data_IF_947087514428
#
_entry.id   IF_947087514428
#
_cell.length_a   1.000
_cell.length_b   1.000
_cell.length_c   1.000
_cell.angle_alpha   90.00
_cell.angle_beta   90.00
_cell.angle_gamma   90.00
#
_symmetry.space_group_name_H-M   'P 1'
#
loop_
_entity.id
_entity.type
_entity.pdbx_description
1 polymer ?
#
# COMPACT_ATOMS: atom_id res chain seq x y z
N UNK A 1 2.74 -11.27 13.04
CA UNK A 1 2.76 -10.56 12.41
C UNK A 1 1.82 -10.36 11.12
N UNK A 2 1.17 -11.12 10.56
CA UNK A 2 0.18 -11.01 9.98
C UNK A 2 -1.21 -10.73 10.47
N UNK A 3 -1.29 -11.57 11.56
CA UNK A 3 -2.91 -11.12 11.95
C UNK A 3 -2.96 -9.87 12.74
N UNK A 4 -2.37 -9.40 13.32
CA UNK A 4 -2.43 -8.18 14.00
C UNK A 4 -2.96 -6.91 13.15
N UNK A 5 -2.23 -6.41 12.24
CA UNK A 5 -2.76 -5.41 10.96
C UNK A 5 -4.03 -5.94 10.37
N UNK A 6 -3.69 -7.40 10.01
CA UNK A 6 -5.79 -7.67 9.45
C UNK A 6 -6.60 -7.57 10.39
N UNK A 7 -6.26 -7.53 11.59
CA UNK A 7 -7.49 -7.32 12.64
C UNK A 7 -7.58 -6.08 12.94
N UNK A 8 -6.37 -5.31 12.94
CA UNK A 8 -6.64 -3.90 12.88
C UNK A 8 -7.35 -2.99 11.67
N UNK A 9 -7.20 -3.52 10.84
CA UNK A 9 -8.15 -3.05 9.21
C UNK A 9 -9.34 -3.59 9.56
N UNK A 10 -9.68 -5.00 10.18
CA UNK A 10 -10.95 -5.14 9.39
C UNK A 10 -12.00 -4.54 11.02
N UNK A 11 -10.87 -4.21 12.21
CA UNK A 11 -11.67 -2.88 13.60
C UNK A 11 -11.61 -1.73 12.60
N UNK A 12 -11.15 -1.31 11.90
CA UNK A 12 -10.90 -0.20 10.96
C UNK A 12 -12.03 0.37 10.36
N UNK A 13 -12.08 -0.54 9.64
CA UNK A 13 -13.12 -0.97 8.22
C UNK A 13 -15.24 -1.30 9.48
N UNK A 14 -15.09 -2.05 10.87
CA UNK A 14 -16.08 -1.84 11.73
C UNK A 14 -16.40 -0.34 11.72
N UNK A 15 -16.15 -0.03 12.20
CA UNK A 15 -15.89 1.63 12.73
C UNK A 15 -16.22 2.52 11.98
N UNK A 16 -15.63 2.04 9.88
CA UNK A 16 -15.97 3.04 9.69
C UNK A 16 -17.43 2.74 9.11
N UNK A 17 -17.90 1.85 9.12
CA UNK A 17 -19.43 0.99 8.89
C UNK A 17 -19.86 1.30 9.97
N UNK A 18 -19.94 1.17 10.78
CA UNK A 18 -21.15 1.88 12.02
C UNK A 18 -21.03 3.43 12.07
N UNK A 19 -20.14 4.17 11.71
CA UNK A 19 -19.64 5.31 11.53
C UNK A 19 -20.72 5.66 10.71
N UNK A 20 -20.93 5.61 9.31
CA UNK A 20 -21.62 5.73 8.59
C UNK A 20 -23.57 5.19 8.65
N UNK A 21 -23.71 3.89 8.94
CA UNK A 21 -24.80 4.03 9.82
C UNK A 21 -25.41 4.93 10.91
N UNK A 22 -24.31 5.54 11.93
CA UNK A 22 -25.11 6.27 12.56
C UNK A 22 -25.08 8.04 11.66
N UNK A 23 -24.07 8.37 10.78
CA UNK A 23 -24.64 9.42 10.17
C UNK A 23 -26.14 9.27 9.97
N UNK A 24 -25.93 8.76 8.67
CA UNK A 24 -27.44 8.35 7.98
C UNK A 24 -28.68 7.98 8.84
N UNK A 25 -28.31 7.40 10.42
CA UNK A 25 -29.98 7.79 10.96
C UNK A 25 -29.74 8.83 11.53
N UNK A 26 -29.00 9.17 11.88
CA UNK A 26 -28.73 11.23 12.73
C UNK A 26 -29.24 12.29 11.52
N UNK A 27 -29.01 12.43 9.95
CA UNK A 27 -29.48 12.65 9.12
C UNK A 27 -31.16 12.25 9.00
N UNK A 28 -31.39 10.91 9.28
CA UNK A 28 -33.14 10.35 8.98
C UNK A 28 -33.92 11.11 10.14
N UNK A 29 -33.15 10.91 11.70
CA UNK A 29 -33.91 11.80 13.02
C UNK A 29 -34.29 13.16 12.59
N UNK A 30 -33.24 14.18 12.29
CA UNK A 30 -33.59 15.40 11.68
C UNK A 30 -34.85 15.56 10.45
N UNK A 31 -34.71 15.00 9.75
CA UNK A 31 -35.95 15.02 8.88
C UNK A 31 -37.42 14.31 9.32
N UNK A 32 -37.10 13.91 9.94
CA UNK A 32 -38.48 13.28 11.24
C UNK A 32 -38.90 13.93 12.16
N UNK A 33 -37.63 14.97 12.84
CA UNK A 33 -38.40 16.21 13.63
C UNK A 33 -38.73 17.21 12.78
N UNK A 34 -38.61 17.42 11.54
CA UNK A 34 -39.05 18.56 11.28
C UNK A 34 -37.97 19.80 10.39
N UNK A 35 -36.62 19.38 10.94
CA UNK A 35 -35.67 20.24 11.71
C UNK A 35 -34.73 20.26 10.10
N UNK A 36 -34.84 19.27 8.89
CA UNK A 36 -34.27 19.11 8.10
C UNK A 36 -35.57 18.51 6.76
N UNK A 37 -34.91 19.28 5.80
CA UNK A 37 -35.57 18.40 4.42
C UNK A 37 -34.65 17.17 4.05
N UNK A 38 -35.66 16.06 3.54
CA UNK A 38 -34.97 14.86 2.92
C UNK A 38 -34.03 15.08 1.43
N UNK A 39 -34.20 16.29 0.87
CA UNK A 39 -33.32 16.83 0.01
C UNK A 39 -31.61 17.24 0.40
N UNK A 40 -32.14 18.35 2.10
CA UNK A 40 -30.94 18.62 2.25
C UNK A 40 -30.10 17.41 3.14
N UNK A 41 -31.09 16.67 3.86
CA UNK A 41 -30.22 15.53 4.44
C UNK A 41 -29.46 14.56 3.64
N UNK A 42 -29.78 14.32 2.52
CA UNK A 42 -28.92 13.82 1.00
C UNK A 42 -27.39 14.66 0.68
N UNK A 43 -28.01 16.08 0.36
CA UNK A 43 -26.47 16.55 0.27
C UNK A 43 -25.29 16.99 0.75
N UNK A 44 -25.91 17.08 2.23
CA UNK A 44 -24.77 16.84 3.71
C UNK A 44 -24.38 15.66 3.42
N UNK A 45 -24.96 14.65 3.75
CA UNK A 45 -24.77 13.10 3.68
C UNK A 45 -23.62 12.92 2.72
N UNK A 46 -23.81 13.01 0.93
CA UNK A 46 -22.98 13.64 0.02
C UNK A 46 -21.64 14.40 -0.09
N UNK A 47 -21.86 15.48 0.52
CA UNK A 47 -20.92 16.11 0.54
C UNK A 47 -19.60 16.00 2.04
N UNK A 48 -20.80 15.15 2.94
CA UNK A 48 -19.41 14.37 3.93
C UNK A 48 -18.15 12.93 3.40
N UNK A 49 -19.12 12.50 2.39
CA UNK A 49 -18.88 11.18 1.44
C UNK A 49 -17.39 11.76 0.74
N UNK A 50 -17.80 12.59 -0.14
CA UNK A 50 -17.02 13.16 -1.33
C UNK A 50 -15.89 14.10 -0.51
N UNK A 51 -16.05 14.59 1.26
CA UNK A 51 -15.06 14.98 1.61
C UNK A 51 -13.80 13.74 2.22
N UNK A 52 -14.89 12.99 2.63
CA UNK A 52 -14.14 11.60 3.84
C UNK A 52 -13.39 11.23 2.20
N UNK A 53 -13.48 10.84 1.02
CA UNK A 53 -12.72 10.43 0.32
C UNK A 53 -11.24 11.13 -0.49
N UNK A 54 -11.76 12.58 -0.15
CA UNK A 54 -10.91 13.60 -0.73
C UNK A 54 -9.81 13.09 0.40
N UNK A 55 -9.98 13.29 1.65
CA UNK A 55 -9.22 12.83 2.75
C UNK A 55 -8.42 11.46 2.87
N UNK A 56 -9.17 10.26 2.18
CA UNK A 56 -8.41 9.00 2.48
C UNK A 56 -7.27 9.55 1.70
N UNK A 57 -7.39 10.05 0.29
CA UNK A 57 -6.09 9.47 -0.31
C UNK A 57 -5.07 9.81 -0.10
N UNK A 58 -5.50 11.59 0.71
CA UNK A 58 -3.98 12.09 1.51
C UNK A 58 -3.45 11.81 2.71
N UNK A 59 -4.47 10.73 3.42
CA UNK A 59 -4.44 9.95 4.47
C UNK A 59 -3.54 8.65 4.25
N UNK A 60 -4.12 8.04 3.06
CA UNK A 60 -3.16 6.79 2.62
C UNK A 60 -2.13 6.71 2.17
N UNK A 61 -2.09 7.89 1.32
CA UNK A 61 -0.58 8.67 1.08
C UNK A 61 0.60 8.84 2.44
N UNK A 62 -0.16 9.93 2.72
CA UNK A 62 0.57 10.09 4.73
C UNK A 62 0.89 8.51 5.42
N UNK A 63 0.41 7.67 5.45
CA UNK A 63 0.24 6.43 6.15
C UNK A 63 1.13 5.70 5.78
N UNK A 64 1.22 5.97 3.90
CA UNK A 64 2.30 4.98 3.27
C UNK A 64 4.00 5.37 3.84
N UNK A 65 3.95 6.32 3.60
CA UNK A 65 5.89 7.08 3.84
C UNK A 65 5.57 6.98 5.21
N UNK A 66 4.64 7.18 5.83
CA UNK A 66 5.29 6.69 7.56
C UNK A 66 5.28 5.26 8.37
N UNK A 67 4.55 4.22 7.33
CA UNK A 67 5.21 2.77 7.57
C UNK A 67 6.28 2.67 6.82
N UNK A 68 6.56 3.21 5.66
CA UNK A 68 7.76 3.20 4.41
C UNK A 68 9.39 3.68 5.47
N UNK A 69 8.68 4.39 6.13
CA UNK A 69 9.90 5.33 7.30
C UNK A 69 10.33 4.41 8.23
N UNK A 70 9.36 4.04 9.18
CA UNK A 70 9.49 3.12 10.41
C UNK A 70 10.21 1.53 9.72
N UNK A 71 9.79 1.29 8.81
CA UNK A 71 10.06 -0.22 8.30
C UNK A 71 11.68 0.24 7.97
N UNK A 72 12.55 1.41 6.86
CA UNK A 72 13.72 1.73 6.37
C UNK A 72 14.53 1.72 8.36
N UNK A 73 13.95 2.81 9.56
CA UNK A 73 14.52 2.76 10.56
C UNK A 73 14.82 1.19 11.46
N UNK A 74 14.04 0.33 11.29
CA UNK A 74 14.28 -1.19 11.96
C UNK A 74 14.96 -1.88 10.69
N UNK A 75 15.57 -1.28 9.84
CA UNK A 75 16.65 -2.04 8.83
C UNK A 75 15.65 -2.85 8.07
N UNK A 76 14.56 -3.06 7.77
CA UNK A 76 14.11 -3.95 7.12
C UNK A 76 13.91 -3.78 5.66
N UNK A 77 14.88 -4.17 4.83
CA UNK A 77 14.49 -4.15 3.32
C UNK A 77 13.30 -4.48 2.64
N UNK A 78 12.60 -3.84 1.72
CA UNK A 78 11.58 -3.96 1.00
C UNK A 78 11.44 -5.23 -0.02
N UNK A 79 10.30 -6.00 -0.41
CA UNK A 79 10.48 -7.23 -1.56
C UNK A 79 11.53 -6.68 -2.90
N UNK A 80 11.06 -5.29 -3.09
CA UNK A 80 11.34 -4.40 -4.47
C UNK A 80 12.84 -4.01 -4.16
N UNK A 81 13.32 -3.59 -3.26
CA UNK A 81 14.76 -3.57 -2.90
C UNK A 81 15.31 -4.77 -2.94
N UNK A 82 14.71 -5.78 -2.30
CA UNK A 82 14.99 -7.56 -2.77
C UNK A 82 15.35 -7.83 -3.80
N UNK A 83 14.20 -7.53 -4.47
CA UNK A 83 14.08 -8.03 -6.24
C UNK A 83 15.28 -7.29 -6.88
N UNK A 84 15.74 -5.76 -6.88
CA UNK A 84 16.68 -5.06 -7.44
C UNK A 84 18.46 -6.09 -6.80
N UNK A 85 18.16 -5.91 -5.93
CA UNK A 85 19.41 -6.47 -5.46
C UNK A 85 20.02 -7.86 -6.39
N UNK A 86 18.66 -9.21 -6.45
CA UNK A 86 18.62 -10.21 -7.42
C UNK A 86 19.13 -10.23 -8.69
N UNK A 87 18.36 -8.94 -9.50
CA UNK A 87 18.78 -8.84 -10.33
C UNK A 87 20.45 -8.73 -11.07
N UNK A 88 20.92 -7.16 -9.99
CA UNK A 88 22.15 -7.08 -9.70
C UNK A 88 23.08 -8.29 -9.50
N UNK A 89 22.60 -9.53 -8.63
CA UNK A 89 23.68 -10.25 -8.65
C UNK A 89 23.49 -11.13 -9.67
N UNK A 90 22.93 -11.55 -10.51
CA UNK A 90 22.12 -12.32 -12.10
C UNK A 90 23.19 -11.77 -12.62
N UNK A 91 23.05 -10.28 -12.85
CA UNK A 91 24.26 -9.68 -13.87
C UNK A 91 25.42 -9.80 -13.77
N UNK A 92 25.85 -9.69 -12.64
CA UNK A 92 27.15 -9.88 -11.82
C UNK A 92 27.45 -10.90 -12.27
N UNK A 93 26.91 -12.49 -12.07
CA UNK A 93 26.95 -13.83 -12.30
C UNK A 93 27.47 -13.79 -13.45
N UNK A 94 26.27 -13.32 -14.96
CA UNK A 94 26.58 -13.24 -16.29
C UNK A 94 27.87 -12.64 -16.35
N UNK A 95 28.17 -11.56 -16.14
CA UNK A 95 29.46 -11.03 -16.64
C UNK A 95 30.38 -12.11 -15.78
N UNK A 96 30.69 -12.58 -14.63
CA UNK A 96 31.97 -13.23 -14.55
C UNK A 96 31.93 -14.47 -15.24
N UNK A 97 31.02 -15.44 -16.24
CA UNK A 97 31.04 -16.30 -16.36
C UNK A 97 31.37 -15.85 -17.96
N UNK A 98 31.02 -14.88 -18.31
CA UNK A 98 31.55 -14.20 -19.56
C UNK A 98 33.11 -14.13 -19.52
N UNK A 99 33.69 -13.20 -18.50
CA UNK A 99 35.16 -13.11 -18.46
C UNK A 99 35.82 -14.11 -18.21
N UNK A 100 35.56 -15.28 -16.92
CA UNK A 100 36.05 -16.75 -16.92
C UNK A 100 35.51 -17.34 -18.03
N UNK A 101 34.95 -17.44 -19.06
CA UNK A 101 34.70 -18.18 -20.54
C UNK A 101 35.86 -17.45 -21.52
N UNK A 102 36.15 -16.46 -21.35
CA UNK A 102 37.02 -15.69 -22.19
C UNK A 102 38.56 -15.84 -21.66
N UNK A 103 38.74 -16.19 -20.63
CA UNK A 103 39.99 -16.30 -19.47
C UNK A 103 40.58 -17.89 -20.08
N UNK A 104 39.59 -19.15 -20.29
CA UNK A 104 39.93 -20.39 -20.75
C UNK A 104 41.43 -20.30 -21.63
N UNK A 105 42.29 -21.03 -21.45
CA UNK A 105 42.91 -20.85 -22.54
C UNK A 105 42.28 -21.68 -23.27
N UNK A 106 42.92 -21.69 -24.33
CA UNK A 106 42.56 -22.67 -25.99
C UNK A 106 43.98 -23.63 -25.64
N UNK A 107 42.99 -24.64 -24.56
CA UNK A 107 44.23 -26.08 -24.98
C UNK A 107 43.22 -26.85 -25.76
N UNK A 108 43.94 -27.32 -26.70
CA UNK A 108 43.23 -28.03 -27.90
C UNK A 108 43.26 -27.48 -29.09
N UNK A 109 43.72 -27.74 -29.72
CA UNK A 109 44.21 -27.12 -31.61
C UNK A 109 45.41 -26.97 -31.91
N UNK A 110 46.97 -27.74 -31.69
CA UNK A 110 47.76 -28.36 -32.46
C UNK A 110 48.59 -29.12 -31.29
N UNK A 111 48.70 -30.53 -31.89
CA UNK A 111 49.64 -30.80 -33.35
C UNK A 111 49.27 -31.97 -33.39
N UNK A 112 49.01 -32.71 -34.56
CA UNK A 112 50.01 -33.71 -35.46
C UNK A 112 49.81 -34.71 -34.76
#
# INVERSE_FOLDING_TARGET
MKDWVKKGFAAGLGLAVVSKERAEKTMKDLVKRGEMTPNASREVLDKLVAKGEQEQEQLDHFLRERIRKVLNEMEIATREEMDQLKQHIRMLETRLDRVETRNRPQEEGETS
#
